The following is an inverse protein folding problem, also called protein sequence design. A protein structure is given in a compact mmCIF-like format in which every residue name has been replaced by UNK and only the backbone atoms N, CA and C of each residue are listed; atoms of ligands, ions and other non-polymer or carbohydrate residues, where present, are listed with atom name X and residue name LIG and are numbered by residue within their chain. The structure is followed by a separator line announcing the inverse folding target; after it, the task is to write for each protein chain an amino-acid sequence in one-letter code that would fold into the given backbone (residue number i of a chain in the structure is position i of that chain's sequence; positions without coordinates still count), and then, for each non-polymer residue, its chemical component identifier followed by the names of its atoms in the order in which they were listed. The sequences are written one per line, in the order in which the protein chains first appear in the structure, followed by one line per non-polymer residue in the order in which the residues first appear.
data_IF_355892015417
#
_entry.id   IF_355892015417
#
_cell.length_a   1.000
_cell.length_b   1.000
_cell.length_c   1.000
_cell.angle_alpha   90.00
_cell.angle_beta   90.00
_cell.angle_gamma   90.00
#
_symmetry.space_group_name_H-M   'P 1'
#
loop_
_entity.id
_entity.type
_entity.pdbx_description
1 polymer ?
#
# COMPACT_ATOMS: atom_id res chain seq x y z
N UNK A 1 -26.76 -54.97 -12.72
CA UNK A 1 -26.54 -53.96 -11.55
C UNK A 1 -25.25 -53.09 -12.00
N UNK A 2 -25.76 -52.12 -12.58
CA UNK A 2 -25.25 -50.89 -13.77
C UNK A 2 -25.14 -49.60 -12.69
N UNK A 3 -26.53 -49.64 -11.73
CA UNK A 3 -27.25 -48.13 -11.51
C UNK A 3 -26.52 -47.80 -10.29
N UNK A 4 -25.75 -48.73 -9.66
CA UNK A 4 -25.27 -48.65 -8.32
C UNK A 4 -24.01 -47.51 -8.47
N UNK A 5 -22.85 -47.73 -9.68
CA UNK A 5 -21.72 -47.04 -9.97
C UNK A 5 -22.13 -45.18 -10.00
N UNK A 6 -23.41 -45.22 -10.43
CA UNK A 6 -23.44 -43.59 -10.59
C UNK A 6 -24.40 -43.10 -9.65
N UNK A 7 -24.15 -43.50 -8.62
CA UNK A 7 -24.58 -43.23 -7.32
C UNK A 7 -23.80 -42.74 -6.05
N UNK A 8 -22.89 -42.86 -6.41
CA UNK A 8 -21.51 -42.42 -5.25
C UNK A 8 -20.40 -41.38 -5.86
N UNK A 9 -20.53 -41.35 -7.13
CA UNK A 9 -19.60 -40.17 -7.78
C UNK A 9 -20.08 -38.96 -7.11
N UNK A 10 -20.62 -38.74 -6.69
CA UNK A 10 -21.60 -37.81 -5.59
C UNK A 10 -20.23 -37.26 -4.91
N UNK A 11 -19.02 -37.23 -5.35
CA UNK A 11 -17.76 -36.31 -5.33
C UNK A 11 -18.59 -35.21 -4.33
N UNK A 12 -19.10 -34.65 -3.68
CA UNK A 12 -19.00 -33.40 -2.84
C UNK A 12 -17.88 -32.75 -3.44
N UNK A 13 -18.21 -31.87 -4.49
CA UNK A 13 -17.47 -30.86 -4.99
C UNK A 13 -18.42 -29.52 -4.07
N UNK A 14 -17.77 -29.83 -3.20
CA UNK A 14 -17.97 -28.47 -2.46
C UNK A 14 -16.77 -27.90 -3.08
N UNK A 15 -17.62 -26.84 -3.70
CA UNK A 15 -17.19 -25.87 -4.72
C UNK A 15 -17.29 -24.18 -3.49
N UNK A 16 -15.55 -24.78 -2.69
CA UNK A 16 -14.93 -23.80 -2.02
C UNK A 16 -14.70 -22.74 -3.08
N UNK A 17 -15.77 -21.71 -2.72
CA UNK A 17 -15.73 -20.70 -3.36
C UNK A 17 -14.62 -19.86 -2.56
N UNK A 18 -13.87 -20.34 -2.76
CA UNK A 18 -12.06 -19.16 -2.30
C UNK A 18 -13.18 -17.79 -2.90
N UNK A 19 -14.17 -16.87 -2.44
CA UNK A 19 -14.14 -15.97 -2.00
C UNK A 19 -12.38 -14.92 -1.74
N UNK A 20 -11.43 -15.10 -3.16
CA UNK A 20 -10.08 -14.74 -2.47
C UNK A 20 -10.89 -12.90 -2.25
N UNK A 21 -10.73 -12.58 -1.36
CA UNK A 21 -11.39 -11.30 -1.31
C UNK A 21 -10.09 -10.58 -1.24
N UNK A 22 -9.28 -10.48 -2.51
CA UNK A 22 -8.31 -9.93 -2.74
C UNK A 22 -8.47 -8.80 -3.13
N UNK A 23 -7.89 -7.87 -2.03
CA UNK A 23 -7.53 -6.18 -1.88
C UNK A 23 -9.55 -6.08 -1.47
N UNK A 24 -9.95 -5.37 -0.33
CA UNK A 24 -9.17 -3.91 -0.29
C UNK A 24 -9.31 -3.19 1.30
N UNK A 25 -8.73 -3.20 1.93
CA UNK A 25 -8.49 -2.61 3.09
C UNK A 25 -9.19 -0.97 3.46
N UNK A 26 -10.72 -1.10 3.05
CA UNK A 26 -11.88 -0.42 3.48
C UNK A 26 -10.71 0.04 4.51
N UNK A 27 -10.98 1.78 5.15
CA UNK A 27 -10.38 2.34 6.03
C UNK A 27 -8.76 2.21 6.64
N UNK A 28 -7.93 1.96 5.15
CA UNK A 28 -6.60 1.88 6.30
C UNK A 28 -6.45 2.96 7.29
N UNK A 29 -6.05 2.41 8.16
CA UNK A 29 -5.35 2.75 9.18
C UNK A 29 -4.12 1.94 9.94
N UNK A 30 -3.08 2.66 9.70
CA UNK A 30 -1.93 2.17 10.11
C UNK A 30 -1.27 2.68 11.30
N UNK A 31 -0.77 2.09 12.59
CA UNK A 31 0.33 2.29 13.73
C UNK A 31 1.66 2.18 13.45
N UNK A 32 2.30 2.78 14.10
CA UNK A 32 3.57 2.03 14.28
C UNK A 32 3.37 0.77 14.69
N UNK A 33 4.15 -0.16 14.59
CA UNK A 33 4.43 -1.63 14.75
C UNK A 33 3.48 -2.59 13.66
N UNK A 34 2.52 -1.78 13.15
CA UNK A 34 1.76 -2.13 12.18
C UNK A 34 2.10 -2.52 10.54
N UNK A 35 1.98 -3.40 10.18
CA UNK A 35 2.48 -3.31 8.91
C UNK A 35 1.01 -3.94 7.62
N UNK A 36 0.89 -3.35 6.41
CA UNK A 36 0.37 -4.73 5.55
C UNK A 36 0.93 -4.70 4.50
N UNK A 37 0.52 -5.81 3.88
CA UNK A 37 0.96 -6.67 2.85
C UNK A 37 0.08 -6.55 1.54
N UNK A 38 0.96 -5.93 0.46
CA UNK A 38 0.02 -6.20 -0.62
C UNK A 38 -0.19 -7.63 -1.28
N UNK A 39 -1.14 -7.74 -1.56
CA UNK A 39 -1.78 -9.31 -2.61
C UNK A 39 -0.46 -9.21 -2.98
N UNK A 40 -0.26 -10.41 -3.47
CA UNK A 40 0.87 -11.14 -4.53
C UNK A 40 1.98 -10.97 -3.28
N UNK A 41 2.16 -10.61 -2.15
CA UNK A 41 3.19 -10.51 -1.06
C UNK A 41 4.69 -9.86 -1.42
N UNK A 42 4.65 -9.52 -2.58
CA UNK A 42 5.89 -8.54 -3.06
C UNK A 42 6.55 -7.21 -2.31
N UNK A 43 5.26 -6.30 -2.02
CA UNK A 43 5.79 -5.03 -1.29
C UNK A 43 4.78 -5.49 0.06
N UNK A 44 5.44 -4.44 0.84
CA UNK A 44 4.85 -4.13 2.60
C UNK A 44 5.25 -2.61 2.74
N UNK A 45 3.46 -2.14 2.98
CA UNK A 45 3.91 -1.00 3.88
C UNK A 45 3.71 -0.82 5.30
N UNK A 46 4.83 -0.05 5.48
CA UNK A 46 4.27 0.44 7.39
C UNK A 46 5.37 1.14 7.89
N UNK A 47 5.43 1.26 9.38
CA UNK A 47 6.47 2.22 9.92
C UNK A 47 8.55 1.27 10.07
N UNK A 48 8.91 2.44 9.68
CA UNK A 48 10.65 2.01 9.66
C UNK A 48 11.41 2.92 9.88
N UNK A 49 12.99 2.28 10.42
CA UNK A 49 14.20 3.40 10.48
C UNK A 49 15.48 3.29 9.81
N UNK A 50 15.38 4.05 8.95
CA UNK A 50 16.57 3.84 8.38
C UNK A 50 18.31 4.13 8.65
N UNK A 51 18.97 2.75 8.39
CA UNK A 51 19.97 2.77 9.40
C UNK A 51 21.02 2.86 10.51
N UNK A 52 21.32 3.53 10.95
CA UNK A 52 21.02 4.08 12.82
C UNK A 52 20.24 5.28 13.34
N UNK A 53 19.19 5.61 12.50
CA UNK A 53 18.47 6.56 12.48
C UNK A 53 17.47 6.23 13.49
N UNK A 54 17.04 6.93 14.88
CA UNK A 54 15.93 6.77 15.69
C UNK A 54 14.33 7.17 14.66
N UNK A 55 14.76 8.10 13.60
CA UNK A 55 13.60 8.68 12.96
C UNK A 55 12.58 7.48 12.48
N UNK A 56 11.44 8.18 12.60
CA UNK A 56 10.75 6.69 12.57
C UNK A 56 9.61 7.37 11.00
N UNK A 57 9.37 6.70 9.67
CA UNK A 57 8.83 6.51 8.37
C UNK A 57 8.32 5.94 8.15
N UNK A 58 7.10 6.46 7.52
CA UNK A 58 6.22 5.44 6.75
C UNK A 58 6.40 5.19 4.97
N UNK A 59 6.66 4.51 4.94
CA UNK A 59 7.35 3.68 3.60
C UNK A 59 6.70 2.33 3.45
N UNK A 60 6.92 2.22 1.46
CA UNK A 60 6.86 0.97 1.05
C UNK A 60 8.03 0.52 0.95
N UNK A 61 8.33 -1.18 1.25
CA UNK A 61 9.07 -1.50 1.02
C UNK A 61 9.11 -3.08 -0.12
N UNK A 62 10.22 -3.82 -0.66
CA UNK A 62 10.05 -4.98 -1.01
C UNK A 62 10.35 -5.84 0.18
N UNK A 63 9.33 -6.85 0.02
CA UNK A 63 9.45 -7.58 1.57
C UNK A 63 10.06 -8.99 1.40
N UNK A 64 10.65 -9.37 0.55
CA UNK A 64 10.98 -10.46 0.19
C UNK A 64 12.47 -10.24 -0.10
N UNK A 65 13.62 -9.27 -0.40
CA UNK A 65 14.48 -8.89 -1.11
C UNK A 65 15.79 -8.60 -0.10
N UNK A 66 15.88 -9.25 1.27
CA UNK A 66 17.05 -9.44 2.09
C UNK A 66 17.27 -7.81 2.92
N UNK A 67 17.49 -7.11 2.19
CA UNK A 67 17.77 -5.62 2.06
C UNK A 67 16.80 -4.61 2.54
N UNK A 68 15.28 -5.03 2.58
CA UNK A 68 14.27 -4.23 2.92
C UNK A 68 14.87 -3.01 1.66
N UNK A 69 14.69 -3.43 0.38
CA UNK A 69 14.71 -2.14 -0.22
C UNK A 69 13.65 -1.08 -0.10
N UNK A 70 13.72 0.28 0.07
CA UNK A 70 12.54 0.97 0.13
C UNK A 70 11.77 1.76 -1.03
N UNK A 71 10.87 1.61 -1.80
CA UNK A 71 10.56 1.75 -3.49
C UNK A 71 9.59 3.48 -3.09
N UNK A 72 9.35 3.64 -1.44
CA UNK A 72 8.45 4.56 -1.04
C UNK A 72 8.48 5.19 0.30
N UNK A 73 8.11 6.42 0.39
CA UNK A 73 9.00 7.33 1.67
C UNK A 73 7.82 8.51 1.78
N UNK A 74 6.36 8.32 2.78
CA UNK A 74 5.41 9.45 3.22
C UNK A 74 6.35 10.63 3.36
N UNK A 75 7.02 10.97 4.88
CA UNK A 75 7.15 11.66 5.81
C UNK A 75 8.81 11.89 5.42
N UNK A 76 9.26 12.11 4.67
CA UNK A 76 11.02 11.98 4.09
C UNK A 76 11.52 12.91 4.88
N UNK A 77 10.91 14.01 4.98
CA UNK A 77 11.53 15.74 5.26
C UNK A 77 11.22 15.71 7.02
N UNK A 78 10.32 15.09 6.79
CA UNK A 78 9.73 15.04 8.43
C UNK A 78 9.88 14.04 9.79
N UNK A 79 10.76 13.53 9.85
CA UNK A 79 10.54 12.09 11.11
C UNK A 79 10.03 12.21 11.52
N UNK A 80 9.40 11.33 12.13
CA UNK A 80 8.84 11.21 13.73
C UNK A 80 10.21 10.46 14.43
N UNK A 81 9.46 10.99 16.01
CA UNK A 81 11.14 11.17 16.99
C UNK A 81 10.80 10.05 18.08
N UNK A 82 9.42 9.66 17.81
CA UNK A 82 8.73 8.15 18.95
C UNK A 82 8.05 7.63 17.32
N UNK A 83 7.69 6.38 18.30
CA UNK A 83 6.88 5.66 17.44
C UNK A 83 5.08 5.82 18.04
N UNK A 84 4.39 6.97 17.95
CA UNK A 84 3.47 7.21 18.39
C UNK A 84 2.82 7.48 16.72
N UNK A 85 3.57 7.37 15.70
CA UNK A 85 3.02 7.59 14.22
C UNK A 85 1.65 6.83 13.98
N UNK A 86 0.51 7.64 13.11
CA UNK A 86 -0.63 6.89 12.86
C UNK A 86 -1.21 7.74 11.17
N UNK A 87 -1.54 6.34 10.27
CA UNK A 87 -1.48 6.93 8.88
C UNK A 87 -3.01 6.37 9.09
N UNK A 88 -3.93 7.28 8.48
CA UNK A 88 -5.62 7.52 8.47
C UNK A 88 -5.73 8.16 7.04
N UNK A 89 -6.81 7.48 6.81
CA UNK A 89 -7.65 8.42 5.91
C UNK A 89 -8.64 9.71 6.53
N UNK A 90 -8.76 11.02 5.59
CA UNK A 90 -9.62 11.94 6.17
C UNK A 90 -10.77 11.49 5.55
N UNK A 91 -11.88 12.46 6.16
CA UNK A 91 -13.16 12.53 5.73
C UNK A 91 -13.26 13.31 4.24
N UNK A 92 -12.05 14.70 3.64
CA UNK A 92 -11.81 14.98 2.66
C UNK A 92 -11.13 14.20 2.16
N UNK A 93 -10.86 12.93 1.90
CA UNK A 93 -9.98 11.63 0.83
C UNK A 93 -9.14 12.15 0.74
N UNK A 94 -8.13 12.35 1.89
CA UNK A 94 -6.16 12.77 2.55
C UNK A 94 -5.80 11.48 2.92
N UNK A 95 -4.94 11.49 3.00
CA UNK A 95 -3.89 10.40 3.50
C UNK A 95 -3.61 11.41 4.21
N UNK A 96 -3.33 11.14 5.67
CA UNK A 96 -3.19 12.01 6.80
C UNK A 96 -2.17 11.04 7.74
N UNK A 97 -0.77 11.45 7.92
CA UNK A 97 -0.20 10.59 9.10
C UNK A 97 -0.15 11.89 9.87
N UNK A 98 -0.33 11.35 11.13
CA UNK A 98 -0.31 12.19 12.76
C UNK A 98 1.02 11.32 13.43
N UNK A 99 1.26 11.85 14.53
CA UNK A 99 1.94 11.87 16.27
C UNK A 99 0.67 11.95 16.64
N UNK A 100 0.47 10.82 17.44
CA UNK A 100 -0.88 9.62 18.24
C UNK A 100 -0.42 10.95 19.63
N UNK A 101 0.40 11.52 19.87
CA UNK A 101 0.96 11.78 21.01
C UNK A 101 0.42 13.09 21.31
N UNK A 102 0.62 13.96 19.44
CA UNK A 102 0.42 15.72 19.82
C UNK A 102 -0.60 15.87 19.06
N UNK A 103 -1.37 14.66 18.28
CA UNK A 103 -2.30 14.62 17.40
C UNK A 103 -1.53 15.70 16.02
N UNK A 104 -0.43 16.40 16.12
CA UNK A 104 0.10 16.95 14.78
C UNK A 104 0.15 16.02 13.85
N UNK A 105 0.19 16.74 12.42
CA UNK A 105 0.04 16.38 10.94
C UNK A 105 1.20 16.41 10.64
N UNK A 106 2.34 15.09 10.23
CA UNK A 106 3.55 15.42 10.03
C UNK A 106 3.52 15.39 8.11
N UNK A 107 2.87 14.53 7.61
CA UNK A 107 2.52 14.56 6.24
C UNK A 107 1.38 14.14 5.97
N UNK A 108 1.07 14.96 4.73
CA UNK A 108 -0.80 14.36 3.74
C UNK A 108 -0.52 14.38 2.44
N UNK A 109 -1.37 13.55 1.76
CA UNK A 109 -1.42 13.86 0.50
C UNK A 109 -1.67 14.60 -0.07
N UNK A 110 -2.39 15.74 0.20
CA UNK A 110 -3.56 16.67 0.16
C UNK A 110 -4.25 15.99 -1.49
N UNK A 111 -5.71 15.76 -0.73
CA UNK A 111 -5.89 15.68 -2.12
C UNK A 111 -7.00 16.92 -2.54
N UNK A 112 -6.76 17.09 -3.90
CA UNK A 112 -7.19 18.27 -3.97
C UNK A 112 -8.95 18.09 -4.56
N UNK A 113 -9.90 16.98 -4.02
CA UNK A 113 -10.99 17.11 -4.20
C UNK A 113 -11.31 16.02 -3.30
N UNK A 114 -12.84 16.84 -2.67
CA UNK A 114 -13.45 15.82 -1.75
C UNK A 114 -14.21 14.51 -2.24
N UNK A 115 -14.11 13.51 -1.61
CA UNK A 115 -15.12 12.45 -1.57
C UNK A 115 -16.03 11.92 -0.73
N UNK A 116 -17.03 11.11 -1.91
CA UNK A 116 -18.24 10.70 -0.90
C UNK A 116 -17.92 9.79 0.43
N UNK A 117 -17.28 8.87 -0.75
CA UNK A 117 -16.78 7.34 0.21
C UNK A 117 -15.10 6.86 -0.04
N UNK A 118 -14.40 7.97 0.86
CA UNK A 118 -12.85 8.17 0.73
C UNK A 118 -12.58 6.96 1.22
N UNK A 119 -11.92 5.85 0.04
CA UNK A 119 -11.15 4.62 0.33
C UNK A 119 -9.51 4.51 0.06
N UNK A 120 -8.86 4.21 1.04
CA UNK A 120 -7.24 4.45 0.81
C UNK A 120 -7.43 2.49 0.11
N UNK A 121 -6.13 2.17 -0.39
CA UNK A 121 -6.02 0.74 -1.14
C UNK A 121 -4.98 0.45 -1.24
N UNK A 122 -4.02 -0.59 -0.72
CA UNK A 122 -2.85 -1.03 -0.86
C UNK A 122 -2.80 -2.16 -2.07
N UNK A 123 -2.53 -2.17 -3.31
CA UNK A 123 -2.26 -2.51 -4.28
C UNK A 123 -1.21 -3.69 -4.86
N UNK A 124 -1.68 -4.97 -5.31
CA UNK A 124 -0.49 -5.85 -5.71
C UNK A 124 0.76 -5.17 -6.19
N UNK A 125 0.52 -4.19 -7.38
CA UNK A 125 1.67 -3.41 -7.64
C UNK A 125 2.53 -2.40 -6.41
N UNK A 126 2.07 -2.47 -5.19
CA UNK A 126 2.61 -2.04 -4.24
C UNK A 126 2.30 -0.54 -4.61
N UNK A 127 1.42 0.78 -5.02
CA UNK A 127 0.78 1.16 -5.17
C UNK A 127 -0.16 1.58 -4.38
N UNK A 128 -0.05 2.85 -3.31
CA UNK A 128 -0.71 2.99 -1.97
C UNK A 128 -1.64 4.37 -2.79
N UNK A 129 -3.23 3.96 -3.47
CA UNK A 129 -3.68 4.82 -3.89
C UNK A 129 -5.16 5.34 -2.86
N UNK A 130 -5.88 6.49 -3.42
CA UNK A 130 -6.70 6.76 -2.72
C UNK A 130 -7.91 7.21 -3.71
N UNK A 131 -9.34 6.56 -3.86
CA UNK A 131 -10.37 6.29 -4.65
C UNK A 131 -11.75 6.56 -3.99
N UNK A 132 -12.82 7.01 -4.87
CA UNK A 132 -14.17 6.93 -4.29
C UNK A 132 -14.83 5.35 -3.70
N UNK A 133 -15.12 4.81 -2.86
CA UNK A 133 -15.79 3.55 -2.60
C UNK A 133 -16.73 3.49 -3.81
N UNK A 134 -17.50 4.35 -3.81
CA UNK A 134 -18.63 4.04 -4.99
C UNK A 134 -18.35 4.23 -6.44
N UNK A 135 -17.27 4.70 -6.29
CA UNK A 135 -16.64 4.52 -7.76
C UNK A 135 -16.66 2.98 -8.77
N UNK A 136 -17.37 3.17 -9.53
CA UNK A 136 -17.28 1.42 -10.58
C UNK A 136 -16.06 1.73 -11.39
N UNK A 137 -15.39 2.57 -11.86
CA UNK A 137 -13.83 2.52 -12.20
C UNK A 137 -13.34 2.08 -11.63
N UNK A 138 -12.55 0.75 -11.81
CA UNK A 138 -11.44 0.49 -11.41
C UNK A 138 -10.07 1.50 -10.86
N UNK A 139 -9.86 2.03 -11.69
CA UNK A 139 -8.95 2.75 -12.17
C UNK A 139 -8.79 4.37 -12.24
N UNK A 140 -10.20 4.85 -11.62
CA UNK A 140 -9.99 6.13 -11.13
C UNK A 140 -9.81 6.42 -9.70
N UNK A 141 -8.41 6.61 -9.37
CA UNK A 141 -7.97 7.18 -8.50
C UNK A 141 -7.64 8.50 -8.60
N UNK A 142 -8.26 9.32 -7.03
CA UNK A 142 -7.74 10.74 -6.95
C UNK A 142 -6.01 10.82 -6.64
N UNK A 143 -5.18 9.92 -5.52
CA UNK A 143 -3.97 10.14 -5.58
C UNK A 143 -3.38 8.87 -5.59
N UNK A 144 -1.71 8.68 -5.99
CA UNK A 144 -1.44 7.37 -5.94
C UNK A 144 0.07 7.41 -5.62
N UNK A 145 0.73 6.99 -4.46
CA UNK A 145 1.92 6.82 -3.78
C UNK A 145 3.52 7.09 -5.21
N UNK A 146 3.06 6.07 -6.23
CA UNK A 146 4.21 5.97 -7.12
C UNK A 146 4.53 7.38 -8.06
N UNK A 147 3.48 8.12 -8.37
CA UNK A 147 3.52 9.41 -9.06
C UNK A 147 3.84 10.70 -8.39
N UNK A 148 3.59 10.40 -7.31
CA UNK A 148 4.72 11.41 -6.17
C UNK A 148 5.68 10.82 -5.38
N UNK A 149 6.72 10.41 -6.70
CA UNK A 149 8.11 10.14 -6.28
C UNK A 149 9.08 10.84 -5.93
N UNK A 150 9.95 10.53 -5.00
CA UNK A 150 10.67 11.68 -3.89
C UNK A 150 12.18 12.25 -4.47
N UNK A 151 11.95 13.30 -4.59
CA UNK A 151 13.44 13.35 -5.25
C UNK A 151 14.85 13.53 -4.66
N UNK A 152 14.32 12.66 -3.24
CA UNK A 152 15.56 12.49 -2.25
C UNK A 152 15.53 10.88 -1.77
N UNK A 153 16.48 10.38 -2.43
CA UNK A 153 17.57 9.24 -1.85
C UNK A 153 17.43 8.77 -0.50
N UNK A 154 16.55 8.08 -0.10
CA UNK A 154 16.88 7.78 1.73
C UNK A 154 17.70 6.18 1.68
N UNK A 155 18.72 5.96 2.30
CA UNK A 155 19.60 4.54 2.27
C UNK A 155 18.26 3.40 1.95
N UNK A 156 18.43 2.59 1.33
CA UNK A 156 17.87 1.36 0.94
C UNK A 156 17.69 1.09 -0.28
N UNK A 157 16.53 2.77 -0.81
CA UNK A 157 16.24 3.00 -1.89
C UNK A 157 16.53 2.48 -3.59
N UNK A 158 16.33 2.14 -4.30
CA UNK A 158 16.76 1.67 -5.18
C UNK A 158 16.10 2.45 -6.49
N UNK A 159 17.20 2.81 -7.10
CA UNK A 159 16.68 4.06 -8.90
C UNK A 159 17.13 2.81 -9.78
N UNK A 160 15.74 3.11 -10.73
CA UNK A 160 15.91 2.45 -11.49
C UNK A 160 15.17 2.76 -13.12
N UNK A 161 15.51 2.74 -14.01
CA UNK A 161 15.36 3.16 -15.78
C UNK A 161 14.44 2.47 -16.22
N UNK A 162 13.34 2.96 -16.79
CA UNK A 162 12.24 2.32 -17.62
C UNK A 162 12.63 2.33 -19.05
N UNK A 163 13.69 1.44 -19.51
CA UNK A 163 13.93 1.25 -20.79
C UNK A 163 12.44 1.58 -21.85
N UNK A 164 11.38 1.25 -21.89
CA UNK A 164 10.34 1.55 -22.36
C UNK A 164 10.09 2.99 -22.72
N UNK A 165 9.84 3.30 -21.51
CA UNK A 165 9.63 5.01 -21.50
C UNK A 165 10.68 6.07 -21.61
N UNK A 166 11.77 5.75 -21.07
CA UNK A 166 12.87 6.23 -21.24
C UNK A 166 12.97 6.98 -19.88
N UNK A 167 12.31 6.93 -18.62
CA UNK A 167 12.20 7.22 -17.80
C UNK A 167 13.11 6.93 -16.76
N UNK A 168 13.71 7.96 -16.11
CA UNK A 168 14.87 7.43 -14.52
C UNK A 168 14.08 7.96 -13.59
N UNK A 169 13.82 7.21 -12.79
CA UNK A 169 13.10 7.11 -11.36
C UNK A 169 13.24 5.79 -10.51
N UNK A 170 12.71 5.30 -9.79
CA UNK A 170 12.58 4.71 -8.82
C UNK A 170 11.89 3.80 -9.76
N UNK A 171 12.19 2.12 -9.02
CA UNK A 171 12.33 0.91 -10.21
C UNK A 171 10.55 0.35 -9.64
N UNK A 172 9.91 0.38 -10.90
CA UNK A 172 8.88 0.30 -11.34
C UNK A 172 8.57 -1.22 -11.95
N UNK A 173 8.37 -2.52 -11.06
CA UNK A 173 7.66 -3.56 -11.34
C UNK A 173 6.71 -3.97 -12.28
N UNK A 174 6.08 -3.05 -12.57
CA UNK A 174 4.63 -3.49 -12.80
C UNK A 174 4.10 -3.27 -14.53
N UNK A 175 5.06 -2.97 -15.39
CA UNK A 175 4.81 -3.42 -16.74
C UNK A 175 5.64 -3.97 -17.35
N UNK A 176 5.71 -5.20 -17.25
CA UNK A 176 6.19 -5.89 -18.55
C UNK A 176 5.26 -6.01 -19.22
#
# INVERSE_FOLDING_TARGET
MIIIIYFFLFSYITIITNLSLDTFTLGLSIKDGETVVSPGNFFELGFFSPGKSSGRYLGIWYKNDGEKSVAWVANRNTPISDSSGFLSINVQGSLVLRMNSTNEIVWSSNALTTLQNPVAVFLESGNLVVKDGNENNPDNFLWLSFEYPCDTLLPGMKLGKNLVTGWSGFYHPGRA
#
